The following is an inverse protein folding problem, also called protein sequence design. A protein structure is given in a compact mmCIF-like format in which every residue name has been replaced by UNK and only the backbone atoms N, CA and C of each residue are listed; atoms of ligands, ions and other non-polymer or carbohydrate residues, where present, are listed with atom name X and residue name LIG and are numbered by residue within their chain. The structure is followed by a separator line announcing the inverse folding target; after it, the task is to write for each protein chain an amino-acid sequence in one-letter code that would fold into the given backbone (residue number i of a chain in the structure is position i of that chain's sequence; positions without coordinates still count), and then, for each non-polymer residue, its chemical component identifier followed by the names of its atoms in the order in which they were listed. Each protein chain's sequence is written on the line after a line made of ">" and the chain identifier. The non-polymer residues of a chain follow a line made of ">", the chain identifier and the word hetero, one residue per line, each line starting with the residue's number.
data_IF_690567388800
#
_entry.id   IF_690567388800
#
_cell.length_a   1.000
_cell.length_b   1.000
_cell.length_c   1.000
_cell.angle_alpha   90.00
_cell.angle_beta   90.00
_cell.angle_gamma   90.00
#
_symmetry.space_group_name_H-M   'P 1'
#
loop_
_entity.id
_entity.type
_entity.pdbx_description
1 polymer ?
#
# COMPACT_ATOMS: atom_id res chain seq x y z
N UNK A 1 13.82 -21.12 -2.29
CA UNK A 1 14.27 -20.89 -3.80
C UNK A 1 13.15 -21.13 -5.29
N UNK A 2 13.04 -19.89 -5.16
CA UNK A 2 11.41 -20.42 -5.96
C UNK A 2 11.92 -20.44 -7.59
N UNK A 3 11.92 -21.95 -8.17
CA UNK A 3 11.86 -22.82 -9.23
C UNK A 3 11.29 -22.37 -10.53
N UNK A 4 12.02 -21.43 -11.31
CA UNK A 4 11.40 -20.13 -12.32
C UNK A 4 10.78 -21.44 -13.52
N UNK A 5 9.41 -21.98 -13.33
CA UNK A 5 8.77 -22.83 -14.43
C UNK A 5 8.84 -22.17 -15.59
N UNK A 6 9.69 -22.73 -16.74
CA UNK A 6 10.20 -22.61 -18.12
C UNK A 6 8.67 -22.50 -18.98
N UNK A 7 8.38 -21.11 -19.51
CA UNK A 7 7.80 -20.68 -20.50
C UNK A 7 6.20 -21.83 -20.81
N UNK A 8 5.11 -21.26 -19.74
CA UNK A 8 3.97 -21.77 -19.44
C UNK A 8 3.11 -20.53 -19.37
N UNK A 9 2.55 -20.72 -20.95
CA UNK A 9 1.55 -19.48 -20.91
C UNK A 9 0.51 -19.39 -20.22
N UNK A 10 0.06 -17.84 -19.32
CA UNK A 10 -0.11 -17.71 -18.51
C UNK A 10 -1.69 -18.09 -18.61
N UNK A 11 -1.98 -18.02 -19.31
CA UNK A 11 -3.90 -18.63 -19.65
C UNK A 11 -4.07 -20.39 -18.98
N UNK A 12 -3.06 -20.86 -18.92
CA UNK A 12 -2.92 -22.36 -18.68
C UNK A 12 -2.65 -22.08 -17.35
N UNK A 13 -1.90 -21.39 -16.75
CA UNK A 13 -1.57 -20.76 -14.97
C UNK A 13 -2.69 -20.76 -14.49
N UNK A 14 -4.18 -19.65 -15.02
CA UNK A 14 -5.06 -19.50 -14.95
C UNK A 14 -6.34 -19.94 -14.81
N UNK A 15 -6.29 -20.38 -15.78
CA UNK A 15 -7.15 -21.93 -15.62
C UNK A 15 -7.26 -22.65 -14.95
N UNK A 16 -5.94 -23.48 -14.39
CA UNK A 16 -5.67 -24.13 -13.44
C UNK A 16 -5.93 -23.80 -11.92
N UNK A 17 -6.01 -22.29 -12.22
CA UNK A 17 -5.85 -21.51 -10.42
C UNK A 17 -7.41 -21.00 -10.39
N UNK A 18 -8.43 -21.56 -11.21
CA UNK A 18 -9.77 -20.90 -11.83
C UNK A 18 -9.95 -19.13 -11.46
N UNK A 19 -8.88 -18.41 -12.30
CA UNK A 19 -8.84 -17.34 -12.02
C UNK A 19 -9.05 -16.53 -13.38
N UNK A 20 -9.94 -15.38 -13.30
CA UNK A 20 -10.44 -15.01 -14.31
C UNK A 20 -9.35 -13.87 -15.07
N UNK A 21 -9.22 -13.79 -16.23
CA UNK A 21 -7.56 -12.90 -17.13
C UNK A 21 -8.04 -11.47 -16.71
N UNK A 22 -9.35 -11.31 -16.42
CA UNK A 22 -9.30 -9.62 -16.52
C UNK A 22 -9.14 -9.19 -14.93
N UNK A 23 -9.08 -9.95 -13.69
CA UNK A 23 -8.90 -9.89 -12.77
C UNK A 23 -7.54 -10.11 -12.40
N UNK A 24 -6.96 -10.78 -13.14
CA UNK A 24 -5.10 -11.46 -13.20
C UNK A 24 -4.26 -10.01 -13.65
N UNK A 25 -5.13 -9.32 -14.83
CA UNK A 25 -4.04 -8.00 -15.44
C UNK A 25 -4.43 -6.87 -14.39
N UNK A 26 -5.36 -7.21 -13.60
CA UNK A 26 -5.88 -5.68 -12.90
C UNK A 26 -5.08 -5.67 -12.10
N UNK A 27 -4.37 -6.71 -11.15
CA UNK A 27 -3.95 -7.09 -9.95
C UNK A 27 -2.67 -7.02 -10.70
N UNK A 28 -2.50 -7.58 -11.65
CA UNK A 28 -0.36 -7.29 -12.21
C UNK A 28 -0.30 -5.86 -12.31
N UNK A 29 -1.23 -5.10 -12.92
CA UNK A 29 -1.13 -3.21 -13.32
C UNK A 29 -0.69 -3.13 -11.59
N UNK A 30 -1.33 -3.18 -10.64
CA UNK A 30 -1.56 -2.42 -9.22
C UNK A 30 -0.47 -2.79 -8.60
N UNK A 31 0.31 -4.05 -8.91
CA UNK A 31 1.56 -4.48 -8.42
C UNK A 31 2.62 -4.06 -8.76
N UNK A 32 2.68 -4.04 -10.16
CA UNK A 32 3.80 -3.13 -10.89
C UNK A 32 3.80 -1.54 -10.79
N UNK A 33 2.40 -1.37 -11.02
CA UNK A 33 2.44 0.49 -10.26
C UNK A 33 1.19 0.09 -8.83
N UNK A 34 2.40 0.25 -8.05
CA UNK A 34 1.64 0.47 -6.77
C UNK A 34 1.46 1.54 -6.45
N UNK A 35 0.29 1.91 -6.76
CA UNK A 35 0.04 3.87 -6.37
C UNK A 35 -0.66 3.86 -4.51
N UNK A 36 0.88 4.39 -4.32
CA UNK A 36 0.04 4.58 -2.49
C UNK A 36 -0.08 6.14 -2.58
N UNK A 37 -1.86 6.12 -2.40
CA UNK A 37 -2.64 7.30 -2.30
C UNK A 37 -2.18 7.71 -1.01
N UNK A 38 -1.72 7.46 -0.15
CA UNK A 38 -1.30 7.75 0.89
C UNK A 38 0.04 7.96 1.59
N UNK A 39 0.93 8.01 0.52
CA UNK A 39 2.12 8.36 0.80
C UNK A 39 2.55 9.42 1.12
N UNK A 40 1.65 10.68 1.39
CA UNK A 40 2.54 12.15 1.24
C UNK A 40 1.51 11.78 2.81
N UNK A 41 0.46 11.40 3.69
CA UNK A 41 0.22 11.32 4.43
C UNK A 41 1.18 10.63 5.55
N UNK A 42 1.24 9.30 5.02
CA UNK A 42 2.38 8.26 6.07
C UNK A 42 3.92 9.62 5.83
N UNK A 43 4.06 10.00 5.04
CA UNK A 43 5.41 10.73 5.46
C UNK A 43 5.20 12.10 6.16
N UNK A 44 3.85 12.36 6.64
CA UNK A 44 3.73 13.61 7.66
C UNK A 44 3.55 13.24 8.59
N UNK A 45 2.92 11.72 9.01
CA UNK A 45 3.32 10.96 9.91
C UNK A 45 4.43 10.69 11.04
N UNK A 46 5.49 10.52 10.19
CA UNK A 46 6.53 10.17 9.85
C UNK A 46 7.06 11.34 10.73
N UNK A 47 7.38 12.41 9.52
CA UNK A 47 7.94 13.85 10.63
C UNK A 47 7.35 14.24 11.38
N UNK A 48 5.68 14.14 12.21
CA UNK A 48 5.71 14.69 13.35
C UNK A 48 6.30 13.40 14.42
N UNK A 49 6.45 12.18 14.07
CA UNK A 49 6.97 11.46 15.20
C UNK A 49 8.16 11.50 15.08
N UNK A 50 9.15 12.20 14.22
CA UNK A 50 10.52 12.40 14.36
C UNK A 50 11.03 13.49 14.84
N UNK A 51 9.77 14.24 15.09
CA UNK A 51 10.38 15.61 15.62
C UNK A 51 9.60 15.59 16.74
N UNK A 52 8.99 14.97 16.82
CA UNK A 52 8.29 14.51 18.74
C UNK A 52 9.54 13.57 19.07
N UNK A 53 10.63 13.38 18.68
CA UNK A 53 11.48 12.41 19.46
C UNK A 53 10.89 11.11 19.97
N UNK A 54 9.94 10.33 19.04
CA UNK A 54 9.69 9.61 18.63
C UNK A 54 8.33 9.02 20.36
N UNK A 55 8.76 10.27 20.80
CA UNK A 55 7.85 10.32 22.24
C UNK A 55 6.12 10.71 21.73
N UNK A 56 5.81 10.52 20.76
CA UNK A 56 4.66 10.71 19.98
C UNK A 56 3.74 9.26 19.95
N UNK A 57 2.74 8.81 21.24
CA UNK A 57 2.13 7.64 20.64
C UNK A 57 0.65 8.28 19.68
N UNK A 58 0.16 7.15 18.80
CA UNK A 58 -1.00 7.15 18.19
C UNK A 58 -2.09 8.10 18.67
N UNK A 59 -2.27 8.42 19.56
CA UNK A 59 -3.30 9.66 20.46
C UNK A 59 -2.66 10.78 20.07
N UNK A 60 -1.40 10.62 20.10
CA UNK A 60 -0.59 12.64 20.19
C UNK A 60 -0.36 12.46 18.97
N UNK A 61 -0.06 11.55 17.92
CA UNK A 61 -0.05 11.96 16.57
C UNK A 61 -1.15 12.38 15.71
N UNK A 62 -2.68 11.98 16.05
CA UNK A 62 -3.81 11.72 16.01
C UNK A 62 -4.00 13.83 15.78
N UNK A 63 -4.01 13.51 17.39
CA UNK A 63 -3.62 15.19 17.80
C UNK A 63 -3.20 16.37 17.33
N UNK A 64 -1.88 16.15 16.54
CA UNK A 64 -1.36 16.69 15.83
C UNK A 64 -1.37 16.75 14.35
N UNK A 65 -2.16 15.60 13.79
CA UNK A 65 -2.26 15.78 12.69
C UNK A 65 -4.30 16.02 12.83
N UNK A 66 -4.88 16.57 13.45
CA UNK A 66 -5.78 17.17 13.81
C UNK A 66 -6.02 19.13 13.71
N UNK A 67 -4.42 19.07 14.76
CA UNK A 67 -4.23 20.25 15.10
C UNK A 67 -3.39 20.93 13.45
N UNK A 68 -3.02 20.54 12.57
CA UNK A 68 -2.69 20.70 11.24
C UNK A 68 -3.77 20.88 10.31
N UNK A 69 -4.92 20.36 10.57
CA UNK A 69 -5.85 19.84 9.92
C UNK A 69 -5.56 19.39 8.84
N UNK A 70 -5.17 18.51 8.96
CA UNK A 70 -4.56 17.39 8.08
C UNK A 70 -5.37 16.30 7.81
N UNK A 71 -5.72 16.15 8.87
CA UNK A 71 -7.21 15.39 9.19
C UNK A 71 -8.58 15.60 9.93
N UNK A 72 -9.49 15.98 9.02
CA UNK A 72 -10.66 15.69 9.74
C UNK A 72 -11.18 14.68 9.77
N UNK A 73 -11.45 13.70 10.50
CA UNK A 73 -12.64 12.86 10.69
C UNK A 73 -13.62 13.74 10.88
N UNK A 74 -14.62 13.77 10.78
CA UNK A 74 -15.78 13.97 11.17
C UNK A 74 -16.87 13.59 12.18
#
# INVERSE_FOLDING_TARGET
>A
MLKIYKNVKVCVLLKIAQLPKSSFYEWKYKLENPIDKDKELKKMIIDIFYKSFERYDYRRLKMALKSKKIYCKS
#
